data_IF_282377684918
#
_entry.id   IF_282377684918
#
_cell.length_a   1.000
_cell.length_b   1.000
_cell.length_c   1.000
_cell.angle_alpha   90.00
_cell.angle_beta   90.00
_cell.angle_gamma   90.00
#
_symmetry.space_group_name_H-M   'P 1'
#
loop_
_entity.id
_entity.type
_entity.pdbx_description
1 polymer ?
#
# COMPACT_ATOMS: atom_id res chain seq x y z
N UNK A 1 -5.40 -15.63 23.84
CA UNK A 1 -5.87 -14.00 23.05
C UNK A 1 -4.77 -13.84 22.18
N UNK A 2 -5.12 -13.06 20.90
CA UNK A 2 -4.37 -12.44 19.96
C UNK A 2 -4.28 -11.41 20.95
N UNK A 3 -3.04 -10.79 20.43
CA UNK A 3 -2.55 -9.80 20.80
C UNK A 3 -2.93 -8.77 19.32
N UNK A 4 -3.84 -7.96 19.82
CA UNK A 4 -4.32 -7.01 18.69
C UNK A 4 -3.52 -5.94 18.60
N UNK A 5 -2.73 -5.16 19.88
CA UNK A 5 -1.78 -4.32 20.05
C UNK A 5 -0.74 -4.54 18.98
N UNK A 6 0.35 -5.97 19.49
CA UNK A 6 1.47 -6.60 18.03
C UNK A 6 0.71 -6.43 16.97
N UNK A 7 -0.49 -6.90 16.51
CA UNK A 7 -1.21 -6.77 15.34
C UNK A 7 -1.05 -5.38 14.65
N UNK A 8 -1.72 -4.99 14.93
CA UNK A 8 -1.79 -3.33 14.93
C UNK A 8 -0.54 -2.62 14.43
N UNK A 9 0.39 -2.70 15.46
CA UNK A 9 1.54 -2.88 15.09
C UNK A 9 2.35 -3.48 13.48
N UNK A 10 2.18 -4.53 13.41
CA UNK A 10 2.66 -5.58 12.40
C UNK A 10 2.00 -4.90 10.85
N UNK A 11 0.59 -4.59 11.04
CA UNK A 11 -0.11 -4.11 9.80
C UNK A 11 0.19 -2.83 9.76
N UNK A 12 0.60 -1.80 10.88
CA UNK A 12 0.99 -0.72 10.56
C UNK A 12 2.36 -0.69 9.68
N UNK A 13 3.78 -1.07 10.16
CA UNK A 13 4.59 -1.73 9.63
C UNK A 13 4.29 -2.10 8.63
N UNK A 14 3.86 -3.41 7.75
CA UNK A 14 3.90 -3.86 6.69
C UNK A 14 3.52 -2.99 5.69
N UNK A 15 2.00 -1.71 5.96
CA UNK A 15 1.41 -1.07 5.19
C UNK A 15 2.48 0.46 4.81
N UNK A 16 3.47 0.41 6.01
CA UNK A 16 4.37 1.66 5.34
C UNK A 16 5.41 1.21 4.57
N UNK A 17 5.66 -0.49 4.21
CA UNK A 17 6.46 -0.56 3.53
C UNK A 17 5.48 -0.58 1.96
N UNK A 18 4.56 -1.35 2.05
CA UNK A 18 3.74 -1.49 0.93
C UNK A 18 3.28 0.42 0.01
N UNK A 19 3.27 1.24 1.00
CA UNK A 19 2.81 2.33 0.36
C UNK A 19 4.38 3.24 0.11
N UNK A 20 5.47 2.66 0.77
CA UNK A 20 6.77 3.31 -0.01
C UNK A 20 7.11 2.62 -1.61
N UNK A 21 6.59 1.24 -1.56
CA UNK A 21 6.32 0.65 -2.84
C UNK A 21 5.57 1.13 -3.68
N UNK A 22 4.29 1.71 -3.55
CA UNK A 22 3.50 2.31 -4.40
C UNK A 22 3.97 3.45 -4.75
N UNK A 23 4.58 4.54 -3.80
CA UNK A 23 4.94 6.09 -4.15
C UNK A 23 6.24 5.53 -5.04
N UNK A 24 6.66 4.42 -4.82
CA UNK A 24 8.41 4.03 -6.14
C UNK A 24 7.74 4.60 -7.28
N UNK A 25 6.35 3.48 -7.57
CA UNK A 25 5.57 3.14 -8.88
C UNK A 25 5.11 4.58 -9.25
N UNK A 26 4.31 5.38 -8.41
CA UNK A 26 3.60 6.20 -8.55
C UNK A 26 5.10 7.74 -9.24
N UNK A 27 5.69 7.78 -8.51
CA UNK A 27 6.70 8.59 -8.67
C UNK A 27 7.61 8.03 -10.32
N UNK A 28 7.72 7.35 -10.82
CA UNK A 28 7.96 6.82 -12.17
C UNK A 28 6.75 6.48 -13.13
N UNK A 29 5.78 6.98 -12.55
CA UNK A 29 4.61 6.92 -13.59
C UNK A 29 4.41 8.87 -13.60
N UNK A 30 5.01 9.10 -12.65
CA UNK A 30 4.59 10.93 -12.90
C UNK A 30 6.01 11.41 -13.62
N UNK A 31 6.77 10.48 -14.18
CA UNK A 31 7.88 11.41 -14.71
C UNK A 31 7.55 10.65 -16.04
N UNK A 32 7.27 12.33 -16.75
CA UNK A 32 6.99 12.21 -18.23
C UNK A 32 7.91 11.48 -18.80
N UNK A 33 9.71 11.86 -18.72
CA UNK A 33 9.97 10.49 -19.21
C UNK A 33 10.36 9.71 -19.22
N UNK A 34 9.59 8.89 -18.39
CA UNK A 34 9.47 7.39 -18.55
C UNK A 34 7.88 7.55 -19.51
N UNK A 35 7.08 8.11 -18.89
CA UNK A 35 6.08 7.65 -19.80
C UNK A 35 5.73 7.84 -21.02
N UNK A 36 6.81 8.78 -21.96
CA UNK A 36 7.21 9.47 -23.23
C UNK A 36 8.05 8.14 -23.89
N UNK A 37 8.77 7.81 -23.15
CA UNK A 37 10.58 7.25 -23.71
C UNK A 37 10.19 5.60 -23.70
N UNK A 38 9.84 5.02 -22.38
CA UNK A 38 10.00 3.66 -21.74
C UNK A 38 8.87 3.35 -22.83
N UNK A 39 9.42 1.55 -23.32
CA UNK A 39 8.04 0.69 -24.23
C UNK A 39 6.76 0.76 -22.95
N UNK A 40 5.89 0.66 -24.12
CA UNK A 40 4.35 1.10 -23.58
C UNK A 40 4.03 -0.14 -22.92
N UNK A 41 4.73 -1.36 -23.01
CA UNK A 41 4.84 -2.96 -22.26
C UNK A 41 5.09 -2.53 -20.56
N UNK A 42 6.63 -1.89 -20.60
CA UNK A 42 6.99 -1.88 -19.38
C UNK A 42 6.26 -0.48 -18.61
N UNK A 43 5.34 0.26 -19.08
CA UNK A 43 4.91 1.40 -18.59
C UNK A 43 3.54 1.26 -17.96
N UNK A 44 2.57 0.29 -18.82
CA UNK A 44 1.51 -0.64 -18.42
C UNK A 44 1.71 -1.89 -17.08
N UNK A 45 3.42 -2.47 -17.10
CA UNK A 45 3.20 -3.37 -16.43
C UNK A 45 3.37 -2.66 -14.80
N UNK A 46 4.46 -1.19 -15.06
CA UNK A 46 4.04 -0.31 -13.53
C UNK A 46 2.93 0.35 -13.20
N UNK A 47 2.19 0.46 -14.12
CA UNK A 47 0.88 0.65 -13.71
C UNK A 47 -0.35 -0.45 -13.21
N UNK A 48 0.21 -1.40 -13.86
CA UNK A 48 -0.34 -2.62 -13.26
C UNK A 48 -0.17 -3.10 -11.69
N UNK A 49 0.91 -2.54 -11.29
CA UNK A 49 2.18 -3.21 -10.05
C UNK A 49 1.40 -1.77 -9.37
N UNK A 50 1.32 -0.73 -9.71
CA UNK A 50 1.17 0.40 -8.44
C UNK A 50 -0.88 -0.20 -8.47
N UNK A 51 -1.09 -0.30 -9.13
CA UNK A 51 -3.00 -1.11 -8.78
C UNK A 51 -3.43 -1.79 -8.30
N UNK A 52 -2.50 -3.10 -7.98
CA UNK A 52 -2.13 -3.78 -7.20
C UNK A 52 -1.65 -3.69 -5.78
N UNK A 53 -0.70 -2.85 -5.97
CA UNK A 53 0.05 -2.24 -4.71
C UNK A 53 -1.47 -1.05 -4.06
N UNK A 54 -1.70 -0.45 -4.82
CA UNK A 54 -3.04 0.20 -4.11
C UNK A 54 -4.09 -0.45 -3.51
N UNK A 55 -4.51 -1.69 -4.30
CA UNK A 55 -5.82 -2.71 -3.44
C UNK A 55 -4.78 -3.36 -2.21
N UNK A 56 -3.97 -3.94 -2.43
CA UNK A 56 -3.33 -4.75 -0.88
C UNK A 56 -3.16 -3.52 -0.25
N UNK A 57 -2.48 -2.37 -0.21
CA UNK A 57 -2.64 -1.17 0.45
C UNK A 57 -4.12 -0.66 1.00
N UNK A 58 -5.21 -0.75 0.50
CA UNK A 58 -6.53 -0.38 0.73
C UNK A 58 -7.28 -1.58 1.63
N UNK A 59 -6.74 -2.57 1.00
CA UNK A 59 -7.04 -3.71 2.40
C UNK A 59 -6.52 -3.99 3.50
N UNK A 60 -5.04 -3.33 3.73
CA UNK A 60 -4.49 -3.33 4.93
C UNK A 60 -4.69 -2.16 5.30
N UNK A 61 -5.22 -1.06 4.74
CA UNK A 61 -5.54 0.16 5.92
C UNK A 61 -7.61 -0.37 6.52
N UNK A 62 -7.99 -0.76 5.55
CA UNK A 62 -9.26 -1.04 5.68
C UNK A 62 -9.14 -2.50 7.29
N UNK A 63 -8.72 -3.17 7.31
CA UNK A 63 -8.00 -4.24 8.59
C UNK A 63 -7.53 -3.91 9.45
N UNK A 64 -6.50 -2.59 9.39
CA UNK A 64 -5.74 -1.80 10.35
C UNK A 64 -6.91 -1.07 11.35
N UNK A 65 -7.63 -0.17 10.56
CA UNK A 65 -8.80 0.47 11.09
C UNK A 65 -9.68 -0.06 12.03
N UNK A 66 -10.23 -1.14 11.19
CA UNK A 66 -11.16 -2.42 12.01
C UNK A 66 -10.64 -2.55 13.15
N UNK A 67 -9.28 -2.66 12.94
CA UNK A 67 -8.39 -3.62 14.48
C UNK A 67 -8.14 -2.33 15.43
N UNK A 68 -8.16 -0.83 14.90
CA UNK A 68 -7.78 -0.48 15.97
C UNK A 68 -9.46 0.61 16.50
N UNK A 69 -10.11 0.51 15.75
CA UNK A 69 -11.79 0.73 16.33
C UNK A 69 -12.04 -0.10 17.30
N UNK A 70 -12.22 -1.50 17.18
CA UNK A 70 -12.27 -2.62 18.20
C UNK A 70 -11.39 -2.51 19.66
N UNK A 71 -10.04 -2.01 19.25
CA UNK A 71 -9.28 -1.58 19.97
C UNK A 71 -10.02 -0.20 21.45
N UNK A 72 -10.27 0.71 20.49
CA UNK A 72 -11.03 1.34 21.04
C UNK A 72 -12.59 1.51 21.75
N UNK A 73 -12.93 0.91 21.27
CA UNK A 73 -14.59 0.32 22.19
C UNK A 73 -13.97 -0.30 23.04
N UNK A 74 -12.95 -1.42 23.38
CA UNK A 74 -12.66 -2.32 24.48
C UNK A 74 -12.19 -1.94 25.76
N UNK A 75 -11.73 -0.40 25.49
CA UNK A 75 -11.26 0.92 27.00
C UNK A 75 -12.47 1.16 27.67
#
# INVERSE_FOLDING_TARGET
MVDVSAEVQRLSKRLSKMQKEYDGFIAQLSSPNFVEKAPEDVVRGVREKAAEAEEKITLTKNRLEFLKSNVLVSK
#
